data_IF_004402176040
#
_entry.id   IF_004402176040
#
_cell.length_a   1.000
_cell.length_b   1.000
_cell.length_c   1.000
_cell.angle_alpha   90.00
_cell.angle_beta   90.00
_cell.angle_gamma   90.00
#
_symmetry.space_group_name_H-M   'P 1'
#
loop_
_entity.id
_entity.type
_entity.pdbx_description
1 polymer ?
#
# COMPACT_ATOMS: atom_id res chain seq x y z
N UNK A 1 -20.18 -58.89 -3.36
CA UNK A 1 -18.97 -59.62 -3.61
C UNK A 1 -18.60 -58.86 -5.26
N UNK A 2 -17.81 -57.81 -5.19
CA UNK A 2 -17.17 -57.29 -6.37
C UNK A 2 -15.87 -56.54 -5.78
N UNK A 3 -14.97 -57.49 -6.35
CA UNK A 3 -13.32 -57.63 -6.96
C UNK A 3 -13.45 -55.75 -7.23
N UNK A 4 -12.24 -55.59 -6.72
CA UNK A 4 -11.22 -54.58 -7.98
C UNK A 4 -10.05 -54.23 -7.29
N UNK A 5 -9.33 -54.96 -8.85
CA UNK A 5 -7.76 -54.80 -9.11
C UNK A 5 -6.83 -53.28 -8.15
N UNK A 6 -6.06 -54.22 -7.62
CA UNK A 6 -4.52 -53.76 -7.13
C UNK A 6 -4.07 -53.39 -8.89
N UNK A 7 -3.75 -51.97 -9.25
CA UNK A 7 -2.83 -51.86 -10.53
C UNK A 7 -1.19 -51.43 -9.80
N UNK A 8 -0.35 -52.09 -10.19
CA UNK A 8 1.18 -52.16 -9.82
C UNK A 8 1.24 -51.30 -10.92
N UNK A 9 1.92 -49.98 -10.82
CA UNK A 9 2.60 -49.44 -11.91
C UNK A 9 4.13 -49.18 -11.70
N UNK A 10 5.17 -50.28 -12.18
CA UNK A 10 6.43 -50.07 -11.88
C UNK A 10 7.04 -48.67 -12.42
N UNK A 11 8.47 -48.50 -12.23
CA UNK A 11 9.66 -47.76 -12.53
C UNK A 11 9.86 -47.78 -13.95
N UNK A 12 10.51 -46.47 -14.11
CA UNK A 12 11.26 -46.48 -15.28
C UNK A 12 12.45 -44.93 -14.83
N UNK A 13 13.40 -45.42 -15.05
CA UNK A 13 14.68 -44.58 -14.98
C UNK A 13 14.75 -43.47 -15.54
N UNK A 14 15.41 -42.47 -15.38
CA UNK A 14 15.92 -41.25 -15.80
C UNK A 14 17.71 -41.36 -16.16
N UNK A 15 17.94 -41.76 -17.20
CA UNK A 15 19.29 -41.44 -17.21
C UNK A 15 20.09 -39.98 -17.44
N UNK A 16 20.59 -39.75 -16.16
CA UNK A 16 21.31 -38.50 -16.23
C UNK A 16 22.42 -38.39 -17.32
N UNK A 17 22.58 -37.43 -18.22
CA UNK A 17 23.65 -37.19 -19.22
C UNK A 17 24.53 -35.71 -18.37
N UNK A 18 25.31 -36.02 -18.23
CA UNK A 18 26.68 -34.75 -18.16
C UNK A 18 26.85 -34.38 -18.90
N UNK A 19 26.72 -33.08 -19.48
CA UNK A 19 27.36 -32.34 -20.15
C UNK A 19 29.09 -31.95 -19.28
N UNK A 20 30.02 -32.06 -20.17
CA UNK A 20 31.08 -31.71 -19.95
C UNK A 20 31.28 -30.26 -20.38
N UNK A 21 31.86 -29.31 -19.77
CA UNK A 21 31.88 -27.92 -20.20
C UNK A 21 33.33 -27.99 -20.46
N UNK A 22 34.17 -27.27 -21.45
CA UNK A 22 35.71 -26.99 -21.62
C UNK A 22 35.61 -25.83 -21.06
N UNK A 23 36.62 -25.78 -20.13
CA UNK A 23 37.72 -25.02 -19.41
C UNK A 23 38.28 -23.64 -20.40
N UNK A 24 37.82 -22.85 -20.43
CA UNK A 24 39.13 -21.83 -21.15
C UNK A 24 40.32 -21.31 -20.33
N UNK A 25 41.24 -20.79 -20.66
CA UNK A 25 42.54 -20.28 -20.01
C UNK A 25 42.10 -18.81 -19.52
N UNK A 26 42.80 -18.88 -18.44
CA UNK A 26 43.84 -17.93 -18.03
C UNK A 26 44.38 -17.24 -18.66
N UNK A 27 44.39 -15.76 -18.86
CA UNK A 27 45.24 -14.69 -19.36
C UNK A 27 45.35 -14.12 -18.19
N UNK A 28 47.20 -13.89 -18.11
CA UNK A 28 47.65 -13.27 -16.96
C UNK A 28 48.07 -11.69 -17.46
N UNK A 29 47.88 -10.65 -16.59
CA UNK A 29 48.47 -9.53 -16.60
C UNK A 29 48.70 -8.80 -17.66
N UNK A 30 49.11 -7.39 -17.01
CA UNK A 30 49.03 -6.25 -16.21
C UNK A 30 48.83 -4.48 -16.39
N UNK A 31 48.53 -3.84 -15.31
CA UNK A 31 49.01 -2.62 -15.02
C UNK A 31 48.18 -1.69 -15.14
N UNK A 32 47.99 -0.37 -14.58
CA UNK A 32 47.55 0.35 -13.46
C UNK A 32 47.48 1.57 -14.53
N UNK A 33 46.17 2.31 -14.50
CA UNK A 33 46.29 3.36 -15.10
C UNK A 33 45.56 4.97 -13.61
N UNK A 34 46.06 5.44 -12.93
CA UNK A 34 45.97 6.32 -12.56
C UNK A 34 45.39 7.77 -13.15
N UNK A 35 43.99 8.04 -13.07
CA UNK A 35 43.85 9.18 -13.23
C UNK A 35 43.32 10.22 -12.28
N UNK A 36 44.50 11.25 -11.88
CA UNK A 36 44.73 11.99 -11.15
C UNK A 36 43.29 13.57 -11.96
N UNK A 37 42.78 13.83 -11.07
CA UNK A 37 41.81 15.44 -11.29
C UNK A 37 43.03 16.48 -11.64
N UNK A 38 42.85 17.08 -12.58
CA UNK A 38 43.35 18.33 -12.88
C UNK A 38 42.19 19.24 -13.60
N UNK A 39 41.75 20.04 -12.33
CA UNK A 39 41.13 21.31 -12.28
C UNK A 39 41.93 22.29 -12.76
N UNK A 40 41.92 22.69 -14.31
CA UNK A 40 42.20 24.21 -14.39
C UNK A 40 41.46 25.23 -15.05
N UNK A 41 41.20 26.32 -13.49
CA UNK A 41 41.09 27.85 -14.29
C UNK A 41 42.07 28.22 -15.17
N UNK A 42 41.13 28.76 -16.36
CA UNK A 42 41.89 29.98 -17.17
C UNK A 42 40.95 30.75 -17.71
N UNK A 43 41.09 32.03 -17.42
CA UNK A 43 39.95 32.67 -17.99
C UNK A 43 40.27 33.72 -19.46
N UNK A 44 39.61 34.10 -19.74
CA UNK A 44 39.35 35.55 -20.43
C UNK A 44 38.79 35.71 -21.85
N UNK A 45 38.04 36.23 -22.59
CA UNK A 45 38.38 37.12 -23.92
C UNK A 45 37.91 36.43 -25.00
N UNK A 46 37.40 36.64 -26.13
CA UNK A 46 37.12 38.18 -26.80
C UNK A 46 36.79 37.90 -28.13
N UNK A 47 35.68 38.88 -28.64
CA UNK A 47 35.46 39.08 -29.99
C UNK A 47 34.66 38.69 -31.02
N UNK A 48 33.30 38.74 -31.25
CA UNK A 48 33.17 39.22 -32.60
C UNK A 48 33.10 38.26 -34.07
N UNK A 49 32.04 38.65 -34.71
CA UNK A 49 31.82 38.64 -36.17
C UNK A 49 31.28 37.34 -37.04
N UNK A 50 29.59 37.92 -37.49
CA UNK A 50 29.12 37.74 -38.94
C UNK A 50 29.26 35.91 -39.23
N UNK A 51 28.61 35.19 -39.90
CA UNK A 51 27.94 34.78 -40.93
C UNK A 51 26.66 34.45 -41.09
N UNK A 52 25.26 35.00 -41.40
CA UNK A 52 24.90 34.16 -42.93
C UNK A 52 24.04 32.73 -43.47
N UNK A 53 23.19 33.23 -43.53
CA UNK A 53 22.18 31.84 -44.05
C UNK A 53 20.89 31.70 -43.68
N UNK A 54 19.66 32.12 -43.90
CA UNK A 54 19.39 32.27 -45.33
C UNK A 54 18.60 30.46 -45.46
N UNK A 55 17.39 30.86 -45.63
CA UNK A 55 16.47 30.30 -46.52
C UNK A 55 14.98 30.01 -45.79
N UNK A 56 13.91 30.84 -46.52
CA UNK A 56 12.66 30.76 -46.27
C UNK A 56 11.30 29.80 -46.64
N UNK A 57 10.28 30.05 -46.12
CA UNK A 57 9.01 28.79 -46.20
C UNK A 57 7.87 30.32 -46.26
N UNK A 58 7.01 30.02 -47.23
CA UNK A 58 6.20 30.93 -47.76
C UNK A 58 4.62 31.39 -47.16
N UNK A 59 4.44 32.30 -47.96
CA UNK A 59 3.11 32.99 -47.42
C UNK A 59 2.03 32.39 -48.66
N UNK A 60 0.88 31.79 -47.87
CA UNK A 60 -0.47 32.45 -48.25
C UNK A 60 -1.59 31.25 -48.50
N UNK A 61 -2.82 31.83 -47.62
CA UNK A 61 -3.76 32.19 -48.10
C UNK A 61 -4.46 33.27 -46.97
N UNK A 62 -5.10 34.46 -47.52
CA UNK A 62 -6.56 35.10 -46.80
C UNK A 62 -7.47 34.55 -47.25
N UNK A 63 -8.37 34.54 -45.89
CA UNK A 63 -9.97 34.55 -46.22
C UNK A 63 -10.19 35.58 -45.00
N UNK A 64 -10.80 36.82 -45.54
CA UNK A 64 -11.49 37.73 -44.88
C UNK A 64 -12.79 37.21 -44.31
N UNK A 65 -13.53 37.22 -43.09
CA UNK A 65 -15.06 37.80 -42.33
C UNK A 65 -15.13 38.71 -41.92
N UNK A 66 -15.90 40.05 -41.50
CA UNK A 66 -16.92 40.81 -40.72
C UNK A 66 -15.94 40.66 -39.37
N UNK A 67 -15.56 42.09 -39.46
CA UNK A 67 -16.14 42.86 -38.03
C UNK A 67 -17.56 43.13 -37.81
N UNK A 68 -18.01 42.94 -36.49
CA UNK A 68 -18.88 43.54 -35.89
C UNK A 68 -19.18 42.60 -34.35
N UNK A 69 -19.55 44.28 -33.48
CA UNK A 69 -19.86 44.26 -32.29
C UNK A 69 -20.12 43.21 -31.36
N UNK A 70 -19.63 43.45 -30.26
CA UNK A 70 -19.39 42.99 -28.65
C UNK A 70 -18.84 44.10 -27.56
N UNK A 71 -19.58 44.84 -27.72
CA UNK A 71 -19.12 45.80 -26.13
C UNK A 71 -19.52 44.75 -25.28
N UNK A 72 -18.14 44.62 -24.31
CA UNK A 72 -18.44 43.96 -23.25
C UNK A 72 -18.29 45.24 -22.42
N UNK A 73 -19.56 45.77 -21.30
CA UNK A 73 -19.66 46.66 -20.39
C UNK A 73 -19.00 45.77 -19.07
N UNK A 74 -17.81 46.49 -18.40
CA UNK A 74 -17.49 46.19 -17.16
C UNK A 74 -18.68 46.53 -16.19
N UNK A 75 -19.19 45.21 -16.01
CA UNK A 75 -19.99 45.70 -14.56
C UNK A 75 -18.92 45.23 -13.35
N UNK A 76 -18.99 46.13 -12.60
CA UNK A 76 -18.64 45.81 -11.12
C UNK A 76 -19.37 45.25 -10.43
N UNK A 77 -18.66 44.07 -9.73
CA UNK A 77 -19.65 43.38 -8.29
C UNK A 77 -20.45 44.19 -7.61
N UNK A 78 -21.89 44.21 -7.31
CA UNK A 78 -22.44 45.08 -6.67
C UNK A 78 -22.34 44.58 -5.47
N UNK A 79 -21.72 44.85 -3.90
CA UNK A 79 -21.76 44.47 -2.44
C UNK A 79 -23.03 44.35 -2.05
N UNK A 80 -23.41 42.60 -2.18
CA UNK A 80 -24.82 42.20 -1.73
C UNK A 80 -24.96 42.09 -0.37
N UNK A 81 -24.92 42.60 0.64
CA UNK A 81 -25.21 42.41 1.86
C UNK A 81 -26.25 41.00 2.12
N UNK A 82 -25.91 39.97 2.29
CA UNK A 82 -26.80 38.78 2.81
C UNK A 82 -26.31 38.56 4.46
N UNK A 83 -27.28 39.33 5.38
CA UNK A 83 -27.63 38.64 6.41
C UNK A 83 -28.23 37.51 6.52
N UNK A 84 -27.16 36.47 7.04
CA UNK A 84 -27.82 35.28 7.61
C UNK A 84 -27.34 34.68 8.55
N UNK A 85 -28.46 34.74 9.61
CA UNK A 85 -27.57 34.65 11.03
C UNK A 85 -28.52 32.54 10.65
N UNK A 86 -27.58 31.97 10.74
CA UNK A 86 -27.70 30.32 10.70
C UNK A 86 -26.69 30.17 11.65
N UNK A 87 -26.72 29.66 13.21
CA UNK A 87 -26.15 29.55 14.09
C UNK A 87 -26.06 27.81 13.48
N UNK A 88 -24.23 27.60 13.06
CA UNK A 88 -24.23 26.20 13.40
C UNK A 88 -22.63 26.45 14.51
N UNK A 89 -23.25 25.96 15.34
CA UNK A 89 -22.43 25.71 17.06
C UNK A 89 -22.49 24.18 16.76
N UNK A 90 -21.29 23.39 16.23
CA UNK A 90 -21.22 22.10 16.79
C UNK A 90 -19.49 21.83 16.62
N UNK A 91 -19.21 22.27 18.07
CA UNK A 91 -18.38 21.34 18.81
C UNK A 91 -18.02 20.49 18.40
N UNK A 92 -17.32 20.73 17.61
CA UNK A 92 -15.93 19.28 17.73
C UNK A 92 -14.72 19.40 18.73
N UNK A 93 -15.31 18.99 19.51
CA UNK A 93 -14.31 18.83 20.70
C UNK A 93 -14.61 17.38 20.96
N UNK A 94 -13.39 17.28 20.31
CA UNK A 94 -12.31 15.48 20.39
C UNK A 94 -11.30 15.66 21.11
N UNK A 95 -11.43 16.08 21.92
CA UNK A 95 -9.80 15.99 22.89
C UNK A 95 -8.64 14.94 23.03
N UNK A 96 -7.41 15.44 22.13
CA UNK A 96 -6.69 14.94 21.95
C UNK A 96 -6.04 14.19 23.44
N UNK A 97 -6.49 12.98 23.96
CA UNK A 97 -5.72 12.77 25.23
C UNK A 97 -5.26 11.76 25.20
N UNK A 98 -3.93 11.95 25.40
CA UNK A 98 -2.74 10.52 24.97
C UNK A 98 -1.51 10.82 24.52
N UNK A 99 -1.22 11.86 24.94
CA UNK A 99 1.25 12.13 24.93
C UNK A 99 1.04 12.64 26.05
N UNK A 100 0.90 12.18 26.98
CA UNK A 100 2.12 12.55 28.42
C UNK A 100 3.24 11.72 28.40
N UNK A 101 4.51 12.44 28.58
CA UNK A 101 5.50 11.64 28.31
C UNK A 101 7.09 12.12 28.05
N UNK A 102 7.35 12.91 26.80
CA UNK A 102 8.60 13.55 26.86
C UNK A 102 8.37 14.68 27.04
N UNK A 103 9.18 15.22 28.20
CA UNK A 103 9.40 16.85 27.83
C UNK A 103 10.20 16.90 26.94
N UNK A 104 10.05 17.17 25.72
CA UNK A 104 10.96 17.87 25.04
C UNK A 104 10.65 18.88 24.91
N UNK A 105 12.21 20.14 25.59
CA UNK A 105 12.31 21.12 25.57
C UNK A 105 11.84 21.88 24.43
N UNK A 106 10.16 22.40 24.68
CA UNK A 106 9.66 23.27 23.97
C UNK A 106 10.48 24.81 23.12
N UNK A 107 11.03 23.99 22.94
CA UNK A 107 12.18 25.55 22.03
C UNK A 107 10.89 26.39 21.46
N UNK A 108 10.01 27.35 21.67
CA UNK A 108 9.62 28.28 21.15
C UNK A 108 10.82 28.95 20.46
N UNK A 109 11.14 29.30 18.79
CA UNK A 109 11.71 29.88 18.42
C UNK A 109 10.81 31.24 18.11
N UNK A 110 11.45 32.22 19.13
CA UNK A 110 11.06 33.47 19.03
C UNK A 110 11.62 34.31 18.42
N UNK A 111 11.55 35.03 17.44
CA UNK A 111 12.21 35.64 16.26
C UNK A 111 11.52 36.23 15.19
N UNK A 112 12.91 36.84 14.44
CA UNK A 112 12.24 37.56 13.10
C UNK A 112 13.41 37.07 12.51
N UNK A 113 13.23 36.31 11.11
CA UNK A 113 14.32 35.68 10.07
C UNK A 113 14.06 36.82 9.02
N UNK A 114 15.55 37.20 8.44
CA UNK A 114 15.53 37.98 6.99
C UNK A 114 15.72 36.69 6.46
N UNK A 115 15.00 36.95 5.24
CA UNK A 115 15.15 36.03 3.95
C UNK A 115 15.58 36.77 2.80
N UNK A 116 16.46 36.66 2.22
CA UNK A 116 16.58 37.56 0.68
C UNK A 116 15.81 36.80 -0.46
N UNK A 117 15.23 36.68 -1.19
CA UNK A 117 14.34 36.45 -2.17
C UNK A 117 14.82 37.06 -3.93
N UNK A 118 15.47 35.75 -4.38
CA UNK A 118 15.73 36.07 -5.98
C UNK A 118 15.01 35.58 -6.99
N UNK A 119 13.63 36.18 -7.38
CA UNK A 119 12.74 36.11 -7.90
C UNK A 119 12.85 35.61 -9.43
N UNK A 120 13.87 36.50 -9.85
CA UNK A 120 14.22 35.37 -11.40
C UNK A 120 15.45 34.72 -11.34
N UNK A 121 16.21 34.54 -10.49
CA UNK A 121 17.43 33.48 -10.08
C UNK A 121 18.98 33.53 -10.82
N UNK A 122 18.93 34.90 -10.62
CA UNK A 122 20.16 35.41 -11.62
C UNK A 122 21.15 35.47 -10.60
N UNK A 123 21.05 35.53 -9.15
CA UNK A 123 22.28 35.56 -8.50
C UNK A 123 21.91 36.50 -7.67
N UNK A 124 21.01 37.33 -7.87
CA UNK A 124 21.47 38.73 -7.09
C UNK A 124 20.07 38.88 -6.22
N UNK A 125 19.94 39.07 -5.13
CA UNK A 125 18.61 39.26 -4.38
C UNK A 125 17.80 40.59 -4.50
N UNK A 126 16.37 40.63 -5.07
CA UNK A 126 15.60 40.93 -5.51
C UNK A 126 14.79 42.14 -4.57
N UNK A 127 14.78 41.22 -3.00
CA UNK A 127 13.95 41.40 -1.99
C UNK A 127 14.53 41.24 -0.77
N UNK A 128 14.25 41.85 0.04
CA UNK A 128 14.71 41.23 1.72
C UNK A 128 13.35 41.39 2.41
N UNK A 129 12.81 39.86 2.45
CA UNK A 129 11.84 39.95 3.44
C UNK A 129 12.16 39.37 4.91
N UNK A 130 11.09 40.30 5.82
CA UNK A 130 11.33 39.51 7.06
C UNK A 130 10.03 39.04 7.72
N UNK A 131 10.19 37.39 7.88
CA UNK A 131 9.20 36.90 8.50
C UNK A 131 9.59 35.89 9.95
N UNK A 132 8.35 36.36 10.36
CA UNK A 132 8.14 35.59 11.73
C UNK A 132 8.66 33.84 11.85
N UNK A 133 9.81 33.55 12.37
CA UNK A 133 9.77 32.44 12.61
C UNK A 133 9.08 31.31 12.57
N UNK A 134 7.84 31.74 13.29
CA UNK A 134 6.54 30.90 13.76
C UNK A 134 5.80 30.77 12.43
N UNK A 135 5.79 32.06 11.94
CA UNK A 135 4.78 32.09 10.17
C UNK A 135 5.73 30.69 9.39
N UNK A 136 6.87 31.00 9.54
CA UNK A 136 7.69 30.27 8.45
C UNK A 136 7.59 28.59 9.03
N UNK A 137 8.07 28.18 10.60
CA UNK A 137 7.69 26.76 10.34
C UNK A 137 5.98 26.29 10.32
N UNK A 138 5.37 27.01 10.43
CA UNK A 138 3.63 27.53 10.49
C UNK A 138 3.10 27.02 8.39
N UNK A 139 3.56 27.54 7.54
CA UNK A 139 4.07 27.36 6.32
C UNK A 139 5.09 26.35 6.25
N UNK A 140 5.82 25.80 6.73
CA UNK A 140 6.44 24.65 6.40
C UNK A 140 6.05 23.59 6.55
N UNK A 141 5.02 23.26 7.92
CA UNK A 141 4.09 22.53 8.03
C UNK A 141 3.13 22.19 7.09
N UNK A 142 2.06 23.31 6.67
CA UNK A 142 1.38 22.93 6.04
C UNK A 142 1.40 22.64 4.76
N UNK A 143 2.94 23.03 4.38
CA UNK A 143 3.24 22.65 2.66
C UNK A 143 3.59 21.07 2.79
N UNK A 144 4.16 20.64 4.01
CA UNK A 144 4.28 19.03 4.28
C UNK A 144 3.09 18.55 4.41
N UNK A 145 1.97 18.78 5.26
CA UNK A 145 0.92 18.13 5.14
C UNK A 145 0.50 18.06 3.76
N UNK A 146 0.20 19.45 2.69
CA UNK A 146 -0.26 19.48 0.97
C UNK A 146 0.25 18.47 0.48
N UNK A 147 1.76 18.44 0.46
CA UNK A 147 2.63 17.69 -0.58
C UNK A 147 2.35 16.38 -0.16
N UNK A 148 2.10 15.91 0.63
CA UNK A 148 1.80 14.42 1.48
C UNK A 148 0.52 14.60 0.57
N UNK A 149 -0.12 14.58 0.60
CA UNK A 149 -1.69 14.58 0.02
C UNK A 149 -1.74 14.56 -1.44
N UNK A 150 -1.36 15.43 -1.85
CA UNK A 150 -1.18 15.42 -3.28
C UNK A 150 -0.34 14.59 -3.75
N UNK A 151 0.57 14.11 -3.43
CA UNK A 151 1.65 12.97 -4.07
C UNK A 151 0.77 11.40 -4.10
N UNK A 152 0.25 11.08 -3.09
CA UNK A 152 -0.89 10.20 -2.72
C UNK A 152 -2.00 9.71 -3.81
N UNK A 153 -2.56 11.43 -3.63
CA UNK A 153 -3.67 11.32 -5.17
C UNK A 153 -3.20 11.20 -6.19
N UNK A 154 -2.22 11.60 -7.05
CA UNK A 154 -1.58 11.92 -8.07
C UNK A 154 -0.99 10.41 -8.50
N UNK A 155 -0.45 9.99 -7.40
CA UNK A 155 0.16 8.56 -7.49
C UNK A 155 -0.67 7.33 -7.67
N UNK A 156 -2.24 7.30 -7.05
CA UNK A 156 -3.18 6.68 -7.17
C UNK A 156 -4.15 6.27 -8.55
N UNK A 157 -4.10 7.57 -8.60
CA UNK A 157 -5.03 8.27 -9.90
C UNK A 157 -4.26 7.47 -11.08
N UNK A 158 -3.19 7.09 -11.65
CA UNK A 158 -2.11 6.97 -12.47
C UNK A 158 -2.54 5.11 -12.06
N UNK A 159 -3.14 4.54 -11.45
CA UNK A 159 -2.45 3.03 -11.04
C UNK A 159 -4.17 2.41 -11.18
N UNK A 160 -5.19 2.99 -11.38
CA UNK A 160 -6.35 3.20 -11.78
C UNK A 160 -6.78 2.60 -13.29
N UNK A 161 -7.42 1.32 -13.12
CA UNK A 161 -7.57 0.35 -14.47
C UNK A 161 -9.04 0.24 -14.30
N UNK A 162 -9.74 0.24 -15.75
CA UNK A 162 -10.86 0.04 -15.96
C UNK A 162 -11.10 -1.16 -16.68
N UNK A 163 -11.63 -2.35 -16.91
CA UNK A 163 -11.36 -3.13 -17.84
C UNK A 163 -12.77 -4.16 -18.12
N UNK A 164 -12.93 -4.41 -19.32
CA UNK A 164 -14.35 -4.93 -19.69
C UNK A 164 -13.96 -6.08 -20.92
N UNK A 165 -14.36 -7.36 -20.41
CA UNK A 165 -14.18 -8.60 -21.08
C UNK A 165 -14.56 -10.17 -20.33
N UNK A 166 -14.35 -10.66 -21.03
CA UNK A 166 -15.10 -12.56 -21.15
C UNK A 166 -14.13 -13.12 -20.56
N UNK A 167 -14.78 -13.50 -18.92
CA UNK A 167 -13.87 -14.62 -18.44
C UNK A 167 -13.77 -15.92 -18.97
N UNK A 168 -12.47 -15.77 -19.03
CA UNK A 168 -11.65 -17.19 -19.89
C UNK A 168 -11.42 -18.37 -18.27
N UNK A 169 -11.10 -17.93 -17.28
CA UNK A 169 -11.10 -19.04 -16.47
C UNK A 169 -11.98 -18.47 -14.95
N UNK A 170 -11.73 -19.34 -13.74
CA UNK A 170 -11.84 -18.71 -12.44
C UNK A 170 -11.19 -19.93 -11.36
N UNK A 171 -10.68 -19.40 -10.69
CA UNK A 171 -9.86 -20.17 -9.64
C UNK A 171 -10.00 -19.45 -8.43
N UNK A 172 -10.37 -20.14 -6.94
CA UNK A 172 -10.39 -19.84 -5.44
C UNK A 172 -8.86 -19.72 -5.32
N UNK A 173 -8.08 -18.32 -4.76
CA UNK A 173 -6.57 -18.51 -3.93
C UNK A 173 -6.88 -17.93 -2.76
N UNK A 174 -6.33 -18.70 -1.91
CA UNK A 174 -6.21 -18.69 -0.64
C UNK A 174 -4.84 -16.94 -0.82
N UNK A 175 -5.25 -15.74 0.23
CA UNK A 175 -4.11 -14.94 0.32
C UNK A 175 -2.96 -14.56 1.45
N UNK A 176 -2.16 -14.39 1.59
CA UNK A 176 -1.15 -14.23 2.65
C UNK A 176 -2.15 -13.47 3.60
N UNK A 177 -2.37 -13.39 5.09
CA UNK A 177 -3.08 -12.85 5.76
C UNK A 177 -4.32 -12.93 5.64
N UNK A 178 -5.41 -13.35 4.78
CA UNK A 178 -6.82 -13.34 4.67
C UNK A 178 -6.87 -14.89 5.01
N UNK A 179 -7.96 -15.25 5.55
CA UNK A 179 -8.48 -16.89 5.96
C UNK A 179 -9.51 -16.79 4.82
N UNK A 180 -10.17 -15.86 4.43
CA UNK A 180 -11.11 -16.30 3.04
C UNK A 180 -10.54 -16.27 1.87
N UNK A 181 -11.15 -17.30 0.84
CA UNK A 181 -10.28 -17.39 -0.68
C UNK A 181 -10.68 -16.39 -1.44
N UNK A 182 -10.25 -15.66 -2.18
CA UNK A 182 -10.19 -14.86 -3.33
C UNK A 182 -10.57 -15.62 -4.79
N UNK A 183 -11.12 -15.30 -5.56
CA UNK A 183 -11.31 -15.65 -6.69
C UNK A 183 -10.71 -14.56 -7.92
N UNK A 184 -9.82 -15.34 -8.15
CA UNK A 184 -9.10 -15.15 -9.40
C UNK A 184 -9.75 -15.56 -11.04
N UNK A 185 -9.44 -14.35 -11.45
CA UNK A 185 -9.97 -14.61 -12.97
C UNK A 185 -8.83 -14.11 -13.77
N UNK A 186 -8.85 -15.14 -15.31
CA UNK A 186 -8.09 -14.55 -16.60
C UNK A 186 -9.42 -13.87 -16.96
N UNK A 187 -9.21 -12.71 -17.89
CA UNK A 187 -10.18 -11.83 -18.74
C UNK A 187 -9.59 -11.47 -19.55
N UNK A 188 -10.48 -12.16 -21.01
CA UNK A 188 -9.89 -11.89 -22.11
C UNK A 188 -10.45 -10.38 -22.71
N UNK A 189 -9.66 -9.47 -23.10
CA UNK A 189 -10.29 -8.29 -23.30
C UNK A 189 -11.09 -8.07 -24.47
N UNK A 190 -11.81 -6.63 -25.05
CA UNK A 190 -12.43 -6.71 -26.52
C UNK A 190 -10.92 -6.98 -27.42
N UNK A 191 -10.02 -6.80 -26.66
CA UNK A 191 -8.65 -5.94 -28.03
C UNK A 191 -7.96 -6.90 -27.57
N UNK A 192 -8.67 -8.36 -26.94
CA UNK A 192 -7.73 -9.88 -27.46
C UNK A 192 -6.74 -10.48 -26.35
N UNK A 193 -6.50 -9.17 -25.51
CA UNK A 193 -5.74 -9.04 -24.11
C UNK A 193 -6.26 -10.53 -23.28
N UNK A 194 -5.35 -11.23 -22.42
CA UNK A 194 -5.50 -11.29 -21.38
C UNK A 194 -4.99 -10.89 -20.36
N UNK A 195 -5.77 -10.62 -19.38
CA UNK A 195 -5.51 -10.04 -17.85
C UNK A 195 -5.69 -10.97 -16.56
N UNK A 196 -4.65 -10.91 -15.56
CA UNK A 196 -4.87 -11.65 -14.87
C UNK A 196 -5.75 -10.96 -13.47
N UNK A 197 -6.70 -11.24 -13.05
CA UNK A 197 -7.85 -10.08 -12.20
C UNK A 197 -8.12 -10.76 -10.64
N UNK A 198 -7.81 -10.34 -9.63
CA UNK A 198 -8.05 -10.31 -8.47
C UNK A 198 -9.54 -10.18 -8.17
N UNK A 199 -10.73 -10.68 -8.23
CA UNK A 199 -12.14 -10.31 -8.21
C UNK A 199 -12.69 -10.28 -6.92
N UNK A 200 -11.72 -10.16 -5.66
CA UNK A 200 -12.39 -10.04 -4.38
C UNK A 200 -12.62 -11.10 -3.75
N UNK A 201 -13.46 -11.63 -2.65
CA UNK A 201 -13.96 -12.33 -1.93
C UNK A 201 -15.07 -12.97 -2.75
N UNK A 202 -14.72 -14.60 -2.47
CA UNK A 202 -15.58 -15.58 -2.76
C UNK A 202 -16.65 -15.83 -2.57
N UNK A 203 -16.83 -16.08 -1.85
CA UNK A 203 -18.48 -15.52 -0.82
C UNK A 203 -19.34 -14.55 -1.26
N UNK A 204 -18.53 -12.85 -1.64
CA UNK A 204 -19.45 -11.65 -2.10
C UNK A 204 -19.78 -11.71 -3.55
N UNK A 205 -18.27 -12.55 -4.04
CA UNK A 205 -18.85 -12.94 -6.12
C UNK A 205 -20.04 -13.78 -5.99
N UNK A 206 -20.63 -14.34 -4.96
CA UNK A 206 -21.59 -15.53 -5.28
C UNK A 206 -22.98 -14.58 -5.67
N UNK A 207 -23.25 -13.52 -5.46
CA UNK A 207 -23.69 -13.11 -6.02
C UNK A 207 -24.59 -12.63 -7.17
N UNK A 208 -23.39 -12.16 -8.02
CA UNK A 208 -22.98 -12.26 -9.32
C UNK A 208 -22.83 -13.34 -10.67
N UNK A 209 -23.01 -14.64 -9.79
CA UNK A 209 -23.38 -15.78 -10.26
C UNK A 209 -22.59 -15.98 -11.35
N UNK A 210 -20.60 -15.70 -11.06
CA UNK A 210 -19.89 -15.31 -12.50
C UNK A 210 -19.16 -17.11 -12.83
N UNK A 211 -19.29 -17.07 -13.96
CA UNK A 211 -18.86 -18.58 -14.65
C UNK A 211 -17.99 -18.00 -16.05
N UNK A 212 -17.51 -18.94 -16.61
CA UNK A 212 -16.58 -19.03 -17.31
C UNK A 212 -17.11 -18.42 -18.69
N UNK A 213 -16.87 -17.83 -19.98
CA UNK A 213 -18.06 -17.22 -20.43
C UNK A 213 -18.46 -15.88 -20.28
N UNK A 214 -18.72 -15.42 -19.02
CA UNK A 214 -19.12 -14.36 -18.83
C UNK A 214 -19.09 -13.40 -18.56
N UNK A 215 -19.28 -12.26 -19.86
CA UNK A 215 -19.27 -11.30 -19.62
C UNK A 215 -18.80 -9.64 -18.65
N UNK A 216 -17.71 -8.80 -18.12
CA UNK A 216 -18.03 -8.48 -16.80
C UNK A 216 -17.23 -7.01 -17.01
N UNK A 217 -17.00 -6.55 -16.05
CA UNK A 217 -16.83 -4.72 -16.46
C UNK A 217 -15.86 -4.74 -14.72
N UNK A 218 -14.70 -4.40 -14.67
CA UNK A 218 -14.23 -4.17 -13.44
C UNK A 218 -13.58 -2.62 -13.23
N UNK A 219 -13.43 -2.01 -12.48
CA UNK A 219 -12.59 -1.30 -12.27
C UNK A 219 -11.99 -1.37 -10.53
N UNK A 220 -10.35 -1.08 -10.58
CA UNK A 220 -9.40 -1.80 -9.74
C UNK A 220 -7.40 -0.98 -10.03
N UNK A 221 -7.09 -1.42 -9.41
CA UNK A 221 -5.64 -1.02 -9.59
C UNK A 221 -4.30 -2.26 -10.01
N UNK A 222 -4.04 -1.68 -10.47
CA UNK A 222 -2.64 -2.94 -10.69
C UNK A 222 -1.51 -2.99 -9.75
N UNK A 223 -1.37 -4.22 -9.31
CA UNK A 223 -0.92 -4.92 -8.04
C UNK A 223 0.36 -6.37 -8.52
N UNK A 224 1.62 -6.42 -7.54
CA UNK A 224 1.68 -7.34 -7.72
C UNK A 224 0.96 -8.56 -6.54
N UNK A 225 0.24 -9.55 -6.95
CA UNK A 225 0.28 -10.71 -5.92
C UNK A 225 1.20 -12.06 -6.32
N UNK A 226 1.61 -12.50 -5.38
CA UNK A 226 2.57 -13.60 -5.13
C UNK A 226 4.13 -13.50 -6.61
N UNK A 227 4.47 -12.17 -6.58
CA UNK A 227 5.03 -11.76 -7.87
C UNK A 227 4.93 -11.70 -8.52
N UNK A 228 3.42 -12.17 -9.48
CA UNK A 228 2.75 -12.09 -10.45
C UNK A 228 2.14 -10.62 -10.35
N UNK A 229 2.47 -9.76 -11.66
CA UNK A 229 1.48 -8.78 -11.84
C UNK A 229 0.14 -9.04 -11.70
N UNK A 230 -1.06 -8.73 -11.17
CA UNK A 230 -2.82 -8.49 -11.14
C UNK A 230 -2.97 -7.74 -10.89
N UNK A 231 -4.34 -7.37 -11.76
CA UNK A 231 -5.46 -6.11 -11.58
C UNK A 231 -6.38 -6.12 -10.13
N UNK A 232 -5.90 -6.01 -9.12
CA UNK A 232 -6.97 -5.95 -7.74
C UNK A 232 -8.43 -5.12 -7.97
N UNK A 233 -9.31 -6.31 -8.10
CA UNK A 233 -10.51 -5.20 -8.37
C UNK A 233 -11.39 -4.56 -7.37
N UNK A 234 -11.61 -3.31 -7.53
CA UNK A 234 -11.99 -2.25 -6.49
C UNK A 234 -13.83 -2.54 -6.53
N UNK A 235 -14.23 -2.84 -8.00
CA UNK A 235 -15.73 -2.93 -8.06
C UNK A 235 -15.69 -4.17 -9.45
N UNK A 236 -16.70 -5.10 -9.21
CA UNK A 236 -16.57 -5.59 -9.93
C UNK A 236 -18.21 -5.98 -10.66
N UNK A 237 -18.59 -5.83 -11.96
CA UNK A 237 -19.69 -5.35 -12.75
C UNK A 237 -20.32 -6.76 -13.09
N UNK A 238 -21.61 -7.57 -13.52
CA UNK A 238 -21.67 -8.31 -13.92
C UNK A 238 -23.25 -8.94 -14.18
N UNK A 239 -24.38 -9.02 -15.36
CA UNK A 239 -25.35 -9.66 -15.11
C UNK A 239 -26.35 -8.11 -13.82
N UNK A 240 -26.11 -7.10 -14.33
CA UNK A 240 -26.61 -5.89 -13.82
C UNK A 240 -26.34 -6.07 -12.58
N UNK A 241 -25.59 -6.07 -11.77
CA UNK A 241 -25.46 -6.20 -10.18
C UNK A 241 -23.46 -6.25 -10.14
N UNK A 242 -23.60 -5.21 -8.84
CA UNK A 242 -22.02 -4.73 -8.89
C UNK A 242 -22.02 -5.29 -7.45
N UNK A 243 -20.55 -5.52 -7.25
CA UNK A 243 -20.08 -5.84 -6.35
C UNK A 243 -18.87 -5.21 -5.83
N UNK A 244 -18.98 -4.08 -4.76
CA UNK A 244 -18.22 -3.52 -4.21
C UNK A 244 -16.68 -4.49 -3.57
N UNK A 245 -15.40 -4.38 -3.59
CA UNK A 245 -14.38 -4.64 -2.88
C UNK A 245 -13.97 -3.89 -2.17
N UNK A 246 -13.38 -3.66 -1.07
CA UNK A 246 -12.45 -3.17 -0.11
C UNK A 246 -10.63 -3.66 -0.79
N UNK A 247 -10.37 -3.11 -1.46
CA UNK A 247 -8.74 -2.49 -2.18
C UNK A 247 -8.13 -2.95 -0.88
N UNK A 248 -7.37 -3.87 0.25
CA UNK A 248 -6.88 -4.14 1.06
C UNK A 248 -5.72 -3.06 0.73
N UNK A 249 -5.62 -1.83 1.78
CA UNK A 249 -4.86 -0.54 1.29
C UNK A 249 -3.64 -1.85 2.40
N UNK A 250 -2.60 -1.60 1.70
CA UNK A 250 -1.23 -2.37 2.19
C UNK A 250 -0.63 -1.31 2.74
N UNK A 251 -1.43 -0.77 3.95
CA UNK A 251 -0.83 0.56 4.91
C UNK A 251 0.40 -0.10 5.99
N UNK A 252 1.45 -0.25 5.06
CA UNK A 252 2.43 -0.51 6.37
C UNK A 252 3.35 -1.82 6.22
N UNK A 253 2.47 -2.88 5.53
CA UNK A 253 3.25 -4.07 5.14
C UNK A 253 4.07 -3.83 4.25
N UNK A 254 5.55 -4.09 4.50
CA UNK A 254 6.96 -4.38 3.32
C UNK A 254 7.17 -5.88 3.72
N UNK A 255 7.84 -6.31 2.92
CA UNK A 255 8.44 -7.29 2.56
C UNK A 255 10.04 -7.25 2.34
N UNK A 256 10.71 -7.79 3.54
CA UNK A 256 12.38 -7.73 2.99
C UNK A 256 13.31 -9.21 3.09
N UNK A 257 13.86 -9.09 1.84
CA UNK A 257 15.17 -10.92 1.99
C UNK A 257 16.45 -9.69 2.06
N UNK A 258 17.11 -10.46 3.09
CA UNK A 258 17.94 -10.41 3.34
C UNK A 258 19.01 -11.21 3.96
N UNK A 259 20.13 -10.91 4.15
CA UNK A 259 21.20 -11.36 5.15
C UNK A 259 21.43 -10.43 6.61
N UNK A 260 21.53 -11.21 7.77
CA UNK A 260 21.66 -10.52 9.00
C UNK A 260 23.36 -9.92 8.98
N UNK A 261 23.46 -8.65 8.79
CA UNK A 261 24.63 -8.41 9.51
C UNK A 261 25.28 -8.34 11.02
N UNK A 262 23.98 -7.94 11.87
CA UNK A 262 24.06 -7.48 13.01
C UNK A 262 22.71 -8.32 14.20
N UNK A 263 23.36 -8.49 15.15
CA UNK A 263 21.71 -8.74 15.89
C UNK A 263 22.24 -8.27 17.08
N UNK A 264 20.89 -7.56 18.24
CA UNK A 264 20.89 -7.21 19.37
C UNK A 264 19.99 -7.58 20.26
N UNK A 265 19.64 -7.88 21.52
CA UNK A 265 18.92 -7.89 22.25
C UNK A 265 18.11 -6.70 22.85
N UNK A 266 17.49 -5.80 22.88
CA UNK A 266 16.61 -4.76 23.98
C UNK A 266 15.84 -5.04 24.17
N UNK A 267 15.28 -3.87 25.12
CA UNK A 267 14.37 -3.88 25.90
C UNK A 267 13.33 -2.98 25.53
N UNK A 268 12.19 -2.49 25.03
CA UNK A 268 11.16 -1.16 24.35
C UNK A 268 10.54 -0.90 25.82
N UNK A 269 10.36 0.26 26.02
CA UNK A 269 9.05 0.92 27.34
C UNK A 269 7.95 0.41 27.18
N UNK A 270 7.73 0.19 28.16
CA UNK A 270 5.89 -0.77 28.64
C UNK A 270 6.38 -2.57 28.16
N UNK A 271 7.30 -2.70 27.87
CA UNK A 271 7.56 -4.22 27.77
C UNK A 271 8.79 -4.93 28.54
N UNK A 272 8.06 -6.07 29.02
CA UNK A 272 8.82 -6.32 30.16
C UNK A 272 10.05 -7.46 29.38
N UNK A 273 9.65 -7.82 27.98
CA UNK A 273 10.57 -9.10 27.69
C UNK A 273 11.64 -8.60 26.80
N UNK A 274 12.16 -8.83 26.64
CA UNK A 274 13.60 -8.99 25.70
C UNK A 274 13.42 -9.06 23.88
N UNK A 275 13.78 -8.27 23.44
CA UNK A 275 13.11 -7.86 21.65
C UNK A 275 14.81 -8.36 20.53
N UNK A 276 14.33 -8.99 19.49
CA UNK A 276 15.73 -8.96 19.02
C UNK A 276 15.46 -7.77 17.75
N UNK A 277 16.61 -7.48 17.91
CA UNK A 277 16.78 -6.71 16.84
C UNK A 277 17.78 -6.96 15.80
N UNK A 278 17.69 -6.86 14.17
CA UNK A 278 18.88 -7.51 13.70
C UNK A 278 18.83 -6.50 12.83
N UNK A 279 20.13 -5.79 12.36
CA UNK A 279 20.75 -5.18 10.96
C UNK A 279 20.58 -5.95 9.77
N UNK A 280 19.90 -5.61 8.67
CA UNK A 280 19.99 -6.56 7.33
C UNK A 280 19.94 -6.01 6.06
N UNK A 281 21.27 -6.55 5.67
CA UNK A 281 21.35 -5.76 4.19
C UNK A 281 20.58 -6.44 3.39
N UNK A 282 20.07 -5.63 2.28
CA UNK A 282 18.96 -6.33 1.47
C UNK A 282 19.77 -5.94 0.14
N UNK A 283 19.06 -6.59 -0.85
CA UNK A 283 19.43 -6.39 -2.16
C UNK A 283 19.94 -5.25 -2.83
N UNK A 284 21.19 -5.53 -3.30
CA UNK A 284 22.29 -4.53 -3.96
C UNK A 284 21.61 -3.21 -4.21
N UNK A 285 22.08 -2.01 -3.44
CA UNK A 285 22.23 -0.73 -3.63
C UNK A 285 20.87 0.19 -2.57
N UNK A 286 20.71 -0.87 -1.61
CA UNK A 286 19.57 -0.27 -0.60
C UNK A 286 20.47 0.16 0.59
N UNK A 287 20.18 0.96 1.48
CA UNK A 287 21.00 1.28 2.87
C UNK A 287 20.63 -0.13 3.76
N UNK A 288 21.59 -0.99 4.34
CA UNK A 288 21.12 -1.65 5.54
C UNK A 288 20.08 -1.54 6.16
N UNK A 289 19.53 -1.99 6.51
CA UNK A 289 17.61 -1.96 7.07
C UNK A 289 17.45 -2.50 8.53
N UNK A 290 17.16 -1.76 9.56
CA UNK A 290 16.56 -2.01 10.74
C UNK A 290 15.78 -3.38 10.70
N UNK A 291 15.37 -3.84 11.87
CA UNK A 291 14.51 -5.15 11.63
C UNK A 291 14.35 -5.03 12.74
N UNK A 292 13.09 -4.83 13.95
CA UNK A 292 12.80 -5.92 14.51
C UNK A 292 12.33 -6.31 14.82
N UNK A 293 13.05 -8.02 15.17
CA UNK A 293 11.98 -8.98 15.14
C UNK A 293 11.33 -9.84 16.07
N UNK A 294 10.95 -9.06 16.82
CA UNK A 294 10.18 -9.12 17.85
C UNK A 294 10.83 -10.34 18.96
N UNK A 295 10.01 -10.53 19.86
CA UNK A 295 10.24 -11.06 21.27
C UNK A 295 11.14 -12.47 21.39
N UNK A 296 12.43 -12.12 22.06
CA UNK A 296 13.55 -13.05 22.07
C UNK A 296 13.39 -14.49 22.19
N UNK A 297 12.34 -14.55 23.09
CA UNK A 297 11.15 -16.24 23.12
C UNK A 297 10.85 -16.68 22.44
N UNK A 298 10.36 -15.49 21.21
CA UNK A 298 9.91 -16.78 20.19
C UNK A 298 10.95 -17.28 19.13
N UNK A 299 12.36 -16.92 19.44
CA UNK A 299 13.58 -17.32 18.43
C UNK A 299 14.19 -18.43 19.43
N UNK A 300 13.56 -19.13 20.95
CA UNK A 300 14.33 -19.66 21.29
C UNK A 300 14.54 -21.27 20.22
N UNK A 301 16.12 -21.66 20.38
CA UNK A 301 15.93 -22.57 19.55
C UNK A 301 16.48 -22.58 17.83
N UNK A 302 16.41 -21.22 17.45
CA UNK A 302 16.59 -20.30 16.01
C UNK A 302 17.97 -20.11 16.03
N UNK A 303 18.91 -19.98 15.06
CA UNK A 303 20.22 -19.57 15.21
C UNK A 303 19.62 -18.28 14.30
N UNK A 304 20.12 -17.14 14.85
CA UNK A 304 20.07 -15.61 14.29
C UNK A 304 21.71 -14.81 14.22
N UNK A 305 22.17 -14.95 13.40
CA UNK A 305 23.81 -15.16 13.81
C UNK A 305 24.07 -14.26 12.28
N UNK A 306 25.26 -13.28 12.36
CA UNK A 306 25.56 -12.70 11.24
C UNK A 306 25.42 -13.71 9.92
N UNK A 307 25.49 -13.17 8.58
CA UNK A 307 25.44 -14.16 7.64
C UNK A 307 24.02 -15.41 7.42
N UNK A 308 23.34 -15.24 8.71
CA UNK A 308 22.06 -15.55 8.30
C UNK A 308 20.96 -15.39 7.54
N UNK A 309 20.86 -15.89 6.19
CA UNK A 309 19.27 -15.25 5.30
C UNK A 309 17.95 -15.04 6.37
N UNK A 310 17.17 -14.20 5.88
CA UNK A 310 15.92 -13.84 6.13
C UNK A 310 14.83 -13.31 5.20
N UNK A 311 13.79 -13.84 5.77
CA UNK A 311 12.55 -13.09 5.21
C UNK A 311 11.83 -12.67 6.01
N UNK A 312 11.60 -11.54 5.95
CA UNK A 312 10.51 -10.56 7.10
C UNK A 312 9.24 -10.28 6.21
N UNK A 313 8.02 -10.17 7.13
CA UNK A 313 6.97 -9.80 6.44
C UNK A 313 6.78 -9.11 7.79
N UNK A 314 6.56 -7.29 7.21
CA UNK A 314 6.31 -6.02 8.59
C UNK A 314 5.92 -5.18 8.33
N UNK A 315 5.55 -4.33 9.29
CA UNK A 315 5.17 -2.79 9.28
C UNK A 315 6.54 -2.10 9.20
N UNK A 316 6.30 -1.28 8.63
CA UNK A 316 7.59 0.48 8.14
C UNK A 316 7.18 1.18 9.67
N UNK A 317 8.05 1.58 10.27
CA UNK A 317 8.29 2.02 11.47
C UNK A 317 9.60 2.93 11.45
N UNK A 318 9.53 3.27 12.72
CA UNK A 318 10.85 3.44 13.05
C UNK A 318 11.54 3.43 14.54
N UNK A 319 13.42 3.34 14.68
CA UNK A 319 13.75 3.04 15.87
C UNK A 319 14.81 4.13 15.93
N UNK A 320 14.80 4.58 17.58
CA UNK A 320 15.83 5.69 17.61
C UNK A 320 15.93 6.41 15.83
N UNK A 321 14.30 6.86 15.57
CA UNK A 321 14.68 7.99 14.69
C UNK A 321 15.05 7.58 13.37
N UNK A 322 15.32 6.63 13.08
CA UNK A 322 16.00 5.23 12.07
C UNK A 322 14.76 4.78 11.51
N UNK A 323 14.74 4.42 10.30
CA UNK A 323 13.95 3.66 9.28
C UNK A 323 13.70 2.47 10.06
N UNK A 324 12.93 1.70 10.23
CA UNK A 324 12.81 0.27 10.52
C UNK A 324 12.27 -0.46 10.24
N UNK A 325 11.87 -1.88 10.11
CA UNK A 325 10.70 -2.77 9.89
C UNK A 325 10.40 -3.70 10.98
N UNK A 326 9.11 -3.33 11.27
CA UNK A 326 8.46 -4.09 12.70
C UNK A 326 7.89 -5.57 12.22
N UNK A 327 8.37 -6.62 12.68
CA UNK A 327 8.42 -8.05 11.32
C UNK A 327 6.68 -8.53 12.57
N UNK A 328 6.30 -8.88 11.63
CA UNK A 328 5.19 -9.76 11.78
C UNK A 328 5.66 -11.19 11.73
N UNK A 329 6.10 -11.60 10.54
CA UNK A 329 6.19 -12.94 10.55
C UNK A 329 7.49 -12.42 9.71
N UNK A 330 8.63 -13.78 10.27
CA UNK A 330 9.91 -13.90 10.19
C UNK A 330 10.50 -15.65 9.21
N UNK A 331 10.91 -15.63 8.58
CA UNK A 331 11.16 -17.12 7.96
C UNK A 331 12.27 -17.50 7.96
N UNK A 332 13.39 -18.31 8.37
CA UNK A 332 14.91 -18.45 8.76
C UNK A 332 14.95 -19.79 8.63
N UNK A 333 15.70 -20.26 8.22
CA UNK A 333 16.23 -21.82 8.13
C UNK A 333 14.58 -22.67 7.86
N UNK A 334 14.17 -22.26 6.77
CA UNK A 334 12.67 -23.09 6.64
C UNK A 334 11.25 -22.84 7.92
N UNK A 335 11.86 -22.24 8.93
CA UNK A 335 11.10 -22.14 10.00
C UNK A 335 10.48 -20.74 9.44
N UNK A 336 8.95 -20.89 9.83
CA UNK A 336 8.27 -19.55 10.01
C UNK A 336 8.14 -19.37 10.72
N UNK A 337 7.85 -17.99 11.55
CA UNK A 337 8.03 -18.03 12.65
C UNK A 337 6.80 -16.93 12.87
N UNK A 338 6.00 -16.67 13.09
CA UNK A 338 4.98 -15.52 13.74
C UNK A 338 5.38 -14.57 15.15
N UNK A 339 5.42 -13.64 15.02
CA UNK A 339 6.20 -12.56 15.92
C UNK A 339 5.32 -11.89 16.66
N UNK A 340 3.60 -11.69 16.22
CA UNK A 340 2.54 -10.79 16.55
C UNK A 340 2.32 -11.19 18.20
N UNK A 341 1.90 -11.06 19.53
CA UNK A 341 1.28 -11.47 20.42
C UNK A 341 0.15 -12.14 19.51
N UNK A 342 -0.36 -12.95 20.02
CA UNK A 342 -1.96 -13.58 19.47
C UNK A 342 -2.79 -12.31 20.67
N UNK A 343 -2.63 -11.53 21.12
CA UNK A 343 -2.98 -11.21 22.84
C UNK A 343 -4.45 -10.36 22.74
N UNK A 344 -4.48 -10.00 21.52
CA UNK A 344 -5.93 -8.76 21.02
C UNK A 344 -7.11 -9.71 20.44
N UNK A 345 -7.45 -10.90 19.90
CA UNK A 345 -8.50 -11.02 18.90
C UNK A 345 -9.26 -11.93 19.85
N UNK A 346 -8.37 -13.24 20.77
CA UNK A 346 -9.08 -14.24 21.38
C UNK A 346 -9.40 -13.99 22.52
N UNK A 347 -9.66 -12.99 23.42
CA UNK A 347 -9.92 -12.54 24.48
C UNK A 347 -11.20 -11.99 24.64
N UNK A 348 -12.30 -11.87 23.45
CA UNK A 348 -13.36 -11.15 23.29
C UNK A 348 -14.31 -12.24 23.20
N UNK A 349 -14.31 -13.61 23.06
CA UNK A 349 -15.47 -14.61 22.69
C UNK A 349 -15.04 -15.49 24.25
N UNK A 350 -14.35 -15.57 25.18
CA UNK A 350 -14.34 -16.56 25.93
C UNK A 350 -15.36 -15.97 27.51
N UNK A 351 -15.12 -14.87 27.56
CA UNK A 351 -16.42 -14.10 28.92
C UNK A 351 -18.01 -14.52 28.40
N UNK A 352 -18.23 -15.58 27.77
CA UNK A 352 -19.68 -16.27 28.14
C UNK A 352 -19.47 -17.01 29.39
N UNK A 353 -20.47 -16.12 30.46
CA UNK A 353 -20.51 -16.50 31.51
C UNK A 353 -21.29 -17.75 31.52
N UNK A 354 -20.96 -19.21 31.69
CA UNK A 354 -21.89 -20.70 31.86
C UNK A 354 -21.24 -20.54 33.13
N UNK A 355 -22.37 -20.16 33.72
CA UNK A 355 -22.93 -19.60 34.88
C UNK A 355 -23.68 -19.10 35.74
N UNK A 356 -25.09 -18.56 35.12
CA UNK A 356 -26.39 -18.61 35.79
C UNK A 356 -27.47 -19.45 34.88
N UNK A 357 -27.65 -20.24 34.79
CA UNK A 357 -28.76 -21.39 35.02
C UNK A 357 -28.54 -22.27 36.33
N UNK A 358 -28.79 -21.60 37.37
CA UNK A 358 -29.05 -21.82 38.80
C UNK A 358 -30.99 -20.79 39.12
N UNK A 359 -31.75 -21.79 39.10
CA UNK A 359 -33.00 -21.05 40.12
C UNK A 359 -33.80 -20.33 39.93
N UNK A 360 -34.75 -20.59 38.94
CA UNK A 360 -35.63 -20.01 38.84
C UNK A 360 -36.81 -21.52 38.52
N UNK A 361 -37.06 -22.22 39.32
CA UNK A 361 -38.02 -23.56 39.37
C UNK A 361 -38.84 -23.43 41.08
N UNK A 362 -39.67 -22.11 40.50
CA UNK A 362 -40.76 -22.50 42.00
C UNK A 362 -41.53 -21.63 41.55
N UNK A 363 -43.03 -21.97 41.58
CA UNK A 363 -44.42 -21.89 41.83
C UNK A 363 -45.10 -21.05 40.46
N UNK A 364 -45.36 -22.00 39.29
CA UNK A 364 -47.09 -21.70 38.67
C UNK A 364 -47.94 -23.42 38.51
N UNK A 365 -48.49 -23.24 39.64
CA UNK A 365 -49.93 -24.11 39.50
C UNK A 365 -50.64 -24.73 38.41
N UNK A 366 -50.61 -26.06 38.26
CA UNK A 366 -51.57 -26.64 37.35
C UNK A 366 -53.00 -26.04 37.81
N UNK A 367 -53.63 -25.26 36.76
CA UNK A 367 -55.11 -25.11 36.36
C UNK A 367 -55.52 -26.19 35.57
N UNK A 368 -56.04 -27.04 35.55
CA UNK A 368 -57.30 -27.98 34.98
C UNK A 368 -57.96 -27.05 34.06
N UNK A 369 -57.98 -26.86 33.11
CA UNK A 369 -59.92 -26.91 32.36
C UNK A 369 -59.87 -26.74 31.09
N UNK A 370 -60.13 -28.07 29.94
CA UNK A 370 -61.30 -28.61 30.05
C UNK A 370 -61.08 -27.47 27.93
N UNK A 371 -61.67 -28.42 27.28
CA UNK A 371 -62.77 -28.23 26.45
C UNK A 371 -61.56 -28.31 24.27
N UNK A 372 -61.25 -29.49 24.02
CA UNK A 372 -62.48 -30.68 22.79
C UNK A 372 -62.79 -29.33 22.18
N UNK A 373 -62.48 -29.71 20.59
CA UNK A 373 -62.92 -29.89 19.30
C UNK A 373 -63.05 -28.76 18.23
N UNK A 374 -63.25 -28.68 17.24
CA UNK A 374 -62.68 -29.71 15.92
C UNK A 374 -62.27 -29.28 14.85
N UNK A 375 -61.58 -30.56 14.31
CA UNK A 375 -61.86 -29.97 12.52
C UNK A 375 -62.63 -29.35 11.76
N UNK A 376 -62.44 -28.44 11.04
CA UNK A 376 -63.44 -28.23 9.79
C UNK A 376 -62.37 -28.30 8.26
N UNK A 377 -62.31 -29.26 7.75
CA UNK A 377 -62.19 -29.03 6.27
C UNK A 377 -63.16 -28.56 5.87
N UNK A 378 -62.25 -27.25 4.74
CA UNK A 378 -62.95 -27.04 3.48
C UNK A 378 -61.95 -26.53 1.92
N UNK A 379 -62.86 -27.75 1.35
CA UNK A 379 -62.78 -27.60 -0.05
C UNK A 379 -63.72 -26.42 -0.43
N UNK A 380 -62.52 -25.53 -1.63
CA UNK A 380 -63.77 -25.28 -2.66
C UNK A 380 -62.40 -24.55 -3.48
N UNK A 381 -62.39 -25.32 -4.82
CA UNK A 381 -62.49 -25.07 -6.34
C UNK A 381 -62.57 -23.94 -6.54
#
# INVERSE_FOLDING_TARGET
MYLNKKMLLSSACGLSVAMVSPAFAQDDSPEPSTNQTQITNTPGAQDDTYRTGGNPLPEQNNQTFDQRNRQYQTRRPVQGQYQNQGQYRSQSQFGNRGQQGSSQYQLTPEGWARIAVDYDNDGKFDSLETISIYELERAQEASRQQSSRDRDGAMRERHRVQLTGTVQSLEPKSMIGQEQKNMVAQIQTSEGETQKVCLGAQDKLSKLNLKEGSEVQIEGVRARMNGEEHIIAESVSANNETVKNEIPRRRGLARVKGQITATRETTFHGHDDKFVIAQVEVEEGQAPMQVNLGPAKKFEGTELKEGTEIRVLGHRGRMNDQPALIAEKVRVNDKTIDVMPQDSQSKQDESTPEGQTRNNAEAQKPSDANSQRPENATQNR
#
